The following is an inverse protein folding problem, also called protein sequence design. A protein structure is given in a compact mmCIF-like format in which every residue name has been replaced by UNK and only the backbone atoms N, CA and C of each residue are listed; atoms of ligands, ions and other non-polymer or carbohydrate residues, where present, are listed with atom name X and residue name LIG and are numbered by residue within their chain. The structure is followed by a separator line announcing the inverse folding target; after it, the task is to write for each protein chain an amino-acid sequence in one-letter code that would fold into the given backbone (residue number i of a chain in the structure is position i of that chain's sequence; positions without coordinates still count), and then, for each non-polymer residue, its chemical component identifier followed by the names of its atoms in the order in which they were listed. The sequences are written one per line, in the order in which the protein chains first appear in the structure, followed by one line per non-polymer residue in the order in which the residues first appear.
data_IF_537240985507
#
_entry.id   IF_537240985507
#
_cell.length_a   1.000
_cell.length_b   1.000
_cell.length_c   1.000
_cell.angle_alpha   90.00
_cell.angle_beta   90.00
_cell.angle_gamma   90.00
#
_symmetry.space_group_name_H-M   'P 1'
#
loop_
_entity.id
_entity.type
_entity.pdbx_description
1 polymer ?
#
# COMPACT_ATOMS: atom_id res chain seq x y z
N UNK A 1 -3.11 36.75 24.73
CA UNK A 1 -4.71 36.26 24.05
C UNK A 1 -4.40 35.73 22.26
N UNK A 2 -3.55 36.51 21.45
CA UNK A 2 -3.05 36.09 20.26
C UNK A 2 -2.62 34.68 20.29
N UNK A 3 -1.59 34.29 20.76
CA UNK A 3 -0.66 33.24 21.19
C UNK A 3 -1.44 31.96 21.15
N UNK A 4 -2.52 32.00 22.02
CA UNK A 4 -2.96 31.04 22.55
C UNK A 4 -4.01 30.57 21.56
N UNK A 5 -4.74 31.38 20.95
CA UNK A 5 -5.61 31.21 19.52
C UNK A 5 -5.13 30.58 18.21
N UNK A 6 -3.57 31.15 17.99
CA UNK A 6 -2.97 30.30 16.86
C UNK A 6 -2.15 29.09 16.88
N UNK A 7 -2.24 28.84 18.54
CA UNK A 7 -1.51 27.21 18.65
C UNK A 7 -2.90 26.51 19.05
N UNK A 8 -4.38 26.92 19.32
CA UNK A 8 -5.09 26.32 18.96
C UNK A 8 -5.80 26.48 17.87
N UNK A 9 -5.92 26.92 17.01
CA UNK A 9 -6.18 26.76 15.64
C UNK A 9 -4.77 25.58 15.04
N UNK A 10 -3.95 25.84 15.03
CA UNK A 10 -3.11 24.99 14.66
C UNK A 10 -3.19 23.30 14.84
N UNK A 11 -2.85 23.20 16.69
CA UNK A 11 -4.08 22.28 17.03
C UNK A 11 -5.53 21.41 16.03
N UNK A 12 -6.31 22.14 16.21
CA UNK A 12 -7.39 21.95 15.22
C UNK A 12 -7.29 21.64 14.08
N UNK A 13 -6.20 22.04 13.03
CA UNK A 13 -6.06 21.86 11.90
C UNK A 13 -5.36 20.56 12.02
N UNK A 14 -4.12 20.21 12.86
CA UNK A 14 -3.54 19.12 12.92
C UNK A 14 -4.50 17.47 13.22
N UNK A 15 -5.39 17.76 13.95
CA UNK A 15 -6.34 16.31 14.19
C UNK A 15 -6.88 17.00 13.02
N UNK A 16 -7.62 17.81 12.13
CA UNK A 16 -8.36 17.71 11.24
C UNK A 16 -8.10 16.63 9.87
N UNK A 17 -6.52 17.07 9.76
CA UNK A 17 -5.54 16.58 8.90
C UNK A 17 -5.18 15.00 9.38
N UNK A 18 -5.13 14.43 10.28
CA UNK A 18 -4.80 13.11 10.90
C UNK A 18 -6.25 12.21 10.15
N UNK A 19 -7.44 12.62 10.49
CA UNK A 19 -8.70 11.63 10.28
C UNK A 19 -9.12 11.96 8.54
N UNK A 20 -8.55 12.00 7.95
CA UNK A 20 -9.00 12.22 6.60
C UNK A 20 -8.22 11.84 5.72
N UNK A 21 -7.10 10.90 5.67
CA UNK A 21 -6.10 10.26 4.83
C UNK A 21 -7.00 8.74 4.99
N UNK A 22 -7.82 8.21 6.25
CA UNK A 22 -8.02 6.80 6.78
C UNK A 22 -9.47 6.99 5.98
N UNK A 23 -10.25 8.26 5.86
CA UNK A 23 -11.64 7.91 5.27
C UNK A 23 -11.79 7.81 3.68
N UNK A 24 -10.33 7.84 2.85
CA UNK A 24 -10.37 7.83 1.63
C UNK A 24 -10.18 6.61 1.18
N UNK A 25 -9.00 5.78 2.04
CA UNK A 25 -8.52 4.50 1.93
C UNK A 25 -9.82 3.77 1.97
N UNK A 26 -10.92 3.30 3.37
CA UNK A 26 -11.72 2.91 3.48
C UNK A 26 -13.00 2.69 2.52
N UNK A 27 -13.17 4.40 1.31
CA UNK A 27 -13.65 4.24 0.73
C UNK A 27 -13.24 3.50 -0.85
N UNK A 28 -11.96 3.71 -1.09
CA UNK A 28 -11.80 2.95 -2.36
C UNK A 28 -12.04 1.46 -1.78
N UNK A 29 -11.68 1.04 -0.53
CA UNK A 29 -12.04 -0.45 -0.58
C UNK A 29 -13.13 -0.90 0.13
N UNK A 30 -14.62 -0.34 0.18
CA UNK A 30 -15.30 -0.44 -0.06
C UNK A 30 -15.57 -0.67 -1.62
N UNK A 31 -15.46 0.10 -2.55
CA UNK A 31 -15.78 0.29 -3.93
C UNK A 31 -15.08 -0.88 -4.62
N UNK A 32 -13.69 -1.62 -4.46
CA UNK A 32 -13.10 -2.39 -4.81
C UNK A 32 -14.32 -4.12 -4.18
N UNK A 33 -14.28 -3.69 -2.79
CA UNK A 33 -15.12 -4.74 -2.63
C UNK A 33 -16.48 -5.31 -3.07
N UNK A 34 -16.86 -3.80 -3.30
CA UNK A 34 -18.66 -4.04 -4.21
C UNK A 34 -18.38 -5.32 -6.02
N UNK A 35 -16.61 -5.16 -6.00
CA UNK A 35 -16.59 -5.92 -7.38
C UNK A 35 -16.01 -7.07 -7.03
N UNK A 36 -14.76 -6.78 -6.12
CA UNK A 36 -13.76 -7.99 -5.82
C UNK A 36 -14.00 -8.18 -4.41
N UNK A 37 -14.77 -9.03 -4.12
CA UNK A 37 -14.90 -9.03 -2.52
C UNK A 37 -13.96 -10.06 -1.85
N UNK A 38 -13.02 -9.60 -0.77
CA UNK A 38 -12.02 -10.12 -0.25
C UNK A 38 -12.68 -10.36 1.64
N UNK A 39 -12.36 -10.97 2.54
CA UNK A 39 -11.85 -10.74 4.10
C UNK A 39 -10.89 -10.14 4.31
N UNK A 40 -11.05 -9.69 5.45
CA UNK A 40 -9.49 -9.06 6.00
C UNK A 40 -8.99 -9.80 6.12
N UNK A 41 -8.56 -11.88 5.80
CA UNK A 41 -7.92 -12.33 6.34
C UNK A 41 -6.74 -12.23 5.01
N UNK A 42 -7.07 -12.12 3.92
CA UNK A 42 -6.06 -11.49 2.95
C UNK A 42 -5.22 -10.74 3.02
N UNK A 43 -5.69 -9.46 3.64
CA UNK A 43 -4.85 -8.36 3.88
C UNK A 43 -3.54 -8.75 5.19
N UNK A 44 -4.34 -9.38 5.93
CA UNK A 44 -3.54 -10.40 7.40
C UNK A 44 -2.18 -11.15 6.47
N UNK A 45 -2.85 -12.07 5.74
CA UNK A 45 -1.73 -12.78 5.04
C UNK A 45 -1.21 -12.17 4.41
N UNK A 46 -1.57 -11.72 3.17
CA UNK A 46 -0.48 -10.54 2.51
C UNK A 46 0.73 -10.30 3.22
N UNK A 47 0.10 -8.83 4.80
CA UNK A 47 1.24 -8.07 5.41
C UNK A 47 2.11 -9.10 6.17
N UNK A 48 1.78 -10.28 6.58
CA UNK A 48 2.54 -11.23 7.03
C UNK A 48 3.42 -12.27 6.81
N UNK A 49 2.92 -12.65 5.26
CA UNK A 49 3.59 -13.71 4.70
C UNK A 49 3.72 -13.64 3.64
N UNK A 50 3.65 -12.25 3.15
CA UNK A 50 3.81 -11.65 1.53
C UNK A 50 2.80 -12.44 0.11
N UNK A 51 2.15 -13.39 0.92
CA UNK A 51 0.92 -13.92 -0.20
C UNK A 51 -0.80 -14.41 0.24
N UNK A 52 -1.31 -14.65 -0.63
CA UNK A 52 -2.69 -15.02 -0.13
C UNK A 52 -2.46 -16.53 -0.10
N UNK A 53 -3.36 -17.14 0.59
CA UNK A 53 -3.84 -18.17 0.78
C UNK A 53 -4.08 -19.36 -0.49
N UNK A 54 -4.50 -19.07 -1.37
CA UNK A 54 -5.02 -19.34 -2.57
C UNK A 54 -4.86 -18.70 -3.75
N UNK A 55 -3.33 -18.89 -4.41
CA UNK A 55 -2.48 -17.74 -5.45
C UNK A 55 -3.45 -18.32 -7.13
N UNK A 56 -4.28 -19.20 -7.12
CA UNK A 56 -5.20 -19.40 -8.17
C UNK A 56 -6.57 -18.53 -8.24
N UNK A 57 -7.17 -18.06 -7.20
CA UNK A 57 -8.02 -17.40 -7.12
C UNK A 57 -7.68 -15.52 -7.17
N UNK A 58 -7.83 -15.62 -8.84
CA UNK A 58 -7.72 -14.04 -9.30
C UNK A 58 -8.52 -13.13 -8.46
N UNK A 59 -9.98 -13.22 -7.78
CA UNK A 59 -10.82 -12.35 -7.03
C UNK A 59 -9.77 -11.42 -6.41
N UNK A 60 -9.09 -11.53 -5.09
CA UNK A 60 -8.03 -11.12 -4.20
C UNK A 60 -7.00 -10.64 -4.94
N UNK A 61 -6.65 -10.71 -6.28
CA UNK A 61 -5.22 -10.36 -6.69
C UNK A 61 -6.02 -9.13 -7.59
N UNK A 62 -7.42 -8.82 -7.93
CA UNK A 62 -8.41 -7.62 -9.06
C UNK A 62 -8.32 -6.75 -7.85
N UNK A 63 -8.84 -7.25 -6.68
CA UNK A 63 -9.11 -6.24 -6.15
C UNK A 63 -7.32 -5.26 -5.26
N UNK A 64 -6.42 -5.81 -4.77
CA UNK A 64 -5.18 -5.16 -5.53
C UNK A 64 -5.09 -4.13 -6.30
N UNK A 65 -5.74 -4.63 -7.67
CA UNK A 65 -5.46 -3.63 -9.03
C UNK A 65 -6.32 -2.61 -8.42
N UNK A 66 -7.68 -2.68 -8.10
CA UNK A 66 -8.65 -2.33 -8.08
C UNK A 66 -8.38 -1.31 -7.07
N UNK A 67 -7.89 -1.54 -6.13
CA UNK A 67 -7.32 -0.47 -4.96
C UNK A 67 -6.09 0.27 -5.38
N UNK A 68 -5.61 -0.05 -5.88
CA UNK A 68 -4.08 0.38 -6.34
C UNK A 68 -4.77 1.65 -7.33
N UNK A 69 -4.99 1.40 -8.91
CA UNK A 69 -6.23 2.07 -9.47
C UNK A 69 -6.81 3.32 -9.48
N UNK A 70 -7.60 3.15 -8.31
CA UNK A 70 -8.30 4.23 -7.68
C UNK A 70 -7.72 4.80 -6.86
N UNK A 71 -6.69 4.36 -6.35
CA UNK A 71 -5.70 5.04 -5.46
C UNK A 71 -4.65 5.70 -6.34
N UNK A 72 -4.32 5.97 -7.71
CA UNK A 72 -3.69 6.66 -8.48
C UNK A 72 -2.02 5.98 -8.36
N UNK A 73 -1.90 5.09 -8.17
CA UNK A 73 -0.85 3.68 -7.56
C UNK A 73 -0.21 3.30 -9.03
N UNK A 74 -1.23 2.42 -9.91
CA UNK A 74 -1.57 2.16 -11.27
C UNK A 74 -2.54 3.61 -11.62
N UNK A 75 -2.08 2.98 -13.90
CA UNK A 75 -3.16 3.75 -14.56
C UNK A 75 -3.78 2.54 -15.31
N UNK A 76 -4.66 2.65 -15.98
CA UNK A 76 -5.58 2.05 -16.80
C UNK A 76 -4.71 1.00 -17.26
N UNK A 77 -3.98 1.27 -18.16
CA UNK A 77 -2.80 0.12 -18.96
C UNK A 77 -2.17 -0.41 -18.06
N UNK A 78 -1.86 -0.47 -17.00
CA UNK A 78 -1.37 -1.28 -15.57
C UNK A 78 0.05 -0.43 -15.23
N UNK A 79 0.07 0.53 -15.81
CA UNK A 79 1.71 1.23 -15.53
C UNK A 79 1.75 1.79 -13.92
N UNK A 80 2.78 1.52 -12.86
CA UNK A 80 3.03 1.75 -11.88
C UNK A 80 3.43 3.62 -12.11
N UNK A 81 2.79 4.11 -11.14
CA UNK A 81 2.86 5.49 -10.93
C UNK A 81 4.05 5.61 -9.71
N UNK A 82 5.06 5.44 -9.75
CA UNK A 82 6.18 5.09 -8.91
C UNK A 82 6.18 6.50 -7.95
N UNK A 83 6.20 7.71 -7.95
CA UNK A 83 6.41 9.02 -7.89
C UNK A 83 5.13 8.62 -6.25
N UNK A 84 3.67 8.33 -7.26
CA UNK A 84 2.88 7.89 -6.08
C UNK A 84 2.71 7.07 -5.07
N UNK A 85 3.36 5.90 -5.90
CA UNK A 85 3.65 4.74 -4.57
C UNK A 85 4.66 5.04 -3.40
N UNK A 86 5.65 5.34 -3.82
CA UNK A 86 6.51 5.84 -2.33
C UNK A 86 5.73 7.03 -2.00
N UNK A 87 5.14 8.23 -2.19
CA UNK A 87 3.99 8.78 -1.20
C UNK A 87 3.65 8.56 -0.64
N UNK A 88 2.59 7.35 -1.13
CA UNK A 88 1.54 6.84 0.07
C UNK A 88 1.91 5.41 0.61
N UNK A 89 3.58 4.56 0.22
CA UNK A 89 3.95 3.54 1.30
C UNK A 89 5.01 4.14 2.34
N UNK A 90 5.51 5.82 1.74
CA UNK A 90 5.83 6.19 3.14
C UNK A 90 4.81 6.32 4.56
N UNK A 91 5.42 5.63 5.63
CA UNK A 91 5.02 5.23 6.59
C UNK A 91 3.71 4.10 6.78
N UNK A 92 3.50 3.15 5.32
CA UNK A 92 2.67 2.34 5.60
C UNK A 92 3.61 1.16 6.28
N UNK A 93 3.04 0.21 7.07
CA UNK A 93 1.76 0.44 7.65
C UNK A 93 1.94 1.43 8.82
N UNK A 94 1.22 2.06 9.60
CA UNK A 94 1.44 3.04 10.81
C UNK A 94 2.51 3.80 11.24
N UNK A 95 2.98 4.58 10.17
CA UNK A 95 3.97 5.05 10.67
C UNK A 95 5.47 4.85 9.81
N UNK A 96 5.59 3.14 9.97
CA UNK A 96 6.12 2.74 9.63
C UNK A 96 7.33 3.19 8.42
N UNK A 97 8.99 3.23 8.75
CA UNK A 97 9.90 4.03 7.64
C UNK A 97 10.66 2.43 7.28
N UNK A 98 10.22 2.39 5.79
CA UNK A 98 10.94 1.89 5.00
C UNK A 98 12.41 1.64 4.61
N UNK A 99 13.19 1.19 5.43
CA UNK A 99 14.60 1.39 4.59
C UNK A 99 14.27 0.94 3.18
N UNK A 100 15.42 1.93 2.59
CA UNK A 100 15.57 1.61 1.22
C UNK A 100 14.52 1.53 0.07
N UNK A 101 13.21 2.38 0.63
CA UNK A 101 12.33 2.16 -0.02
C UNK A 101 12.61 2.36 -1.55
N UNK A 102 12.95 3.64 -2.12
CA UNK A 102 13.26 3.71 -3.17
C UNK A 102 13.69 2.80 -3.94
N UNK A 103 14.77 1.70 -3.64
CA UNK A 103 15.19 0.86 -4.23
C UNK A 103 14.87 -0.30 -4.52
N UNK A 104 14.01 -0.71 -3.03
CA UNK A 104 12.96 -1.92 -3.25
C UNK A 104 11.67 -0.87 -4.24
N UNK A 105 11.03 -0.37 -4.32
CA UNK A 105 10.15 0.07 -5.13
C UNK A 105 10.46 -0.23 -6.91
N UNK A 106 11.65 0.45 -7.12
CA UNK A 106 12.46 0.41 -8.24
C UNK A 106 12.54 -1.37 -8.97
N UNK A 107 13.06 -2.28 -7.79
CA UNK A 107 13.06 -3.37 -8.40
C UNK A 107 11.71 -4.07 -8.83
N UNK A 108 10.56 -3.74 -7.80
CA UNK A 108 9.51 -4.62 -7.50
C UNK A 108 8.77 -4.13 -8.73
N UNK A 109 8.75 -2.45 -9.22
CA UNK A 109 8.24 -2.01 -10.35
C UNK A 109 8.71 -2.48 -11.56
N UNK A 110 10.34 -2.87 -11.45
CA UNK A 110 11.11 -3.87 -12.77
C UNK A 110 10.46 -4.90 -13.38
N UNK A 111 10.49 -5.68 -11.84
CA UNK A 111 10.22 -7.27 -12.20
C UNK A 111 9.03 -7.51 -12.20
N UNK A 112 7.69 -6.49 -12.06
CA UNK A 112 6.59 -6.77 -12.25
C UNK A 112 5.39 -6.41 -13.81
N UNK A 113 6.78 -4.99 -13.97
CA UNK A 113 5.63 -4.30 -14.90
C UNK A 113 5.57 -4.52 -16.42
N UNK A 114 6.06 -5.90 -16.50
CA UNK A 114 5.73 -6.66 -17.87
C UNK A 114 4.54 -7.62 -17.89
N UNK A 115 4.35 -8.07 -16.70
CA UNK A 115 3.00 -8.84 -16.64
C UNK A 115 1.65 -8.64 -17.13
N UNK A 116 1.37 -9.34 -17.88
CA UNK A 116 0.19 -9.06 -18.96
C UNK A 116 -0.75 -9.23 -17.89
N UNK A 117 -1.63 -9.88 -17.21
CA UNK A 117 -2.37 -10.05 -16.63
C UNK A 117 -2.35 -8.64 -15.49
N UNK A 118 -3.14 -7.84 -15.45
CA UNK A 118 -3.22 -6.18 -14.87
C UNK A 118 -3.49 -6.91 -13.22
N UNK A 119 -4.47 -7.82 -13.04
CA UNK A 119 -4.81 -8.47 -11.13
C UNK A 119 -3.62 -9.04 -11.31
N UNK A 120 -2.39 -9.71 -11.78
CA UNK A 120 -1.29 -10.17 -11.00
C UNK A 120 -0.10 -9.79 -11.13
N UNK A 121 -0.34 -8.38 -11.90
CA UNK A 121 0.74 -7.26 -12.36
C UNK A 121 0.72 -6.81 -10.62
N UNK A 122 -0.14 -6.28 -10.58
CA UNK A 122 -0.64 -5.46 -8.71
C UNK A 122 -0.31 -6.35 -7.99
N UNK A 123 -0.53 -7.51 -7.86
CA UNK A 123 -0.53 -8.26 -7.00
C UNK A 123 0.54 -8.69 -6.77
N UNK A 124 1.40 -9.23 -7.62
CA UNK A 124 2.60 -9.46 -7.55
C UNK A 124 3.78 -8.59 -7.34
N UNK A 125 3.64 -7.36 -7.63
CA UNK A 125 4.24 -5.93 -7.14
C UNK A 125 4.30 -6.00 -5.45
N UNK A 126 2.90 -6.33 -5.17
CA UNK A 126 2.42 -6.06 -3.13
C UNK A 126 2.66 -7.27 -2.65
N UNK A 127 3.50 -8.46 -3.95
CA UNK A 127 3.89 -9.34 -3.23
C UNK A 127 5.28 -9.04 -3.27
N UNK A 128 5.89 -8.81 -3.87
CA UNK A 128 7.20 -8.46 -3.79
C UNK A 128 7.76 -7.36 -3.31
N UNK A 129 7.06 -6.19 -2.55
CA UNK A 129 7.13 -5.26 -1.25
C UNK A 129 7.11 -5.92 -0.08
N UNK A 130 5.93 -6.62 0.22
CA UNK A 130 6.08 -6.68 1.38
C UNK A 130 7.47 -7.96 1.69
N UNK A 131 7.69 -8.83 0.83
CA UNK A 131 8.82 -9.75 0.31
C UNK A 131 10.33 -9.04 1.02
N UNK A 132 10.11 -8.16 -0.09
CA UNK A 132 11.33 -7.45 0.53
C UNK A 132 11.72 -6.75 1.78
N UNK A 133 10.74 -6.40 2.12
CA UNK A 133 10.05 -5.43 3.76
C UNK A 133 10.78 -6.65 4.95
N UNK A 134 9.94 -7.99 4.62
CA UNK A 134 9.91 -9.31 5.45
C UNK A 134 11.34 -9.89 5.48
N UNK A 135 12.18 -9.53 4.47
CA UNK A 135 13.45 -10.27 4.26
C UNK A 135 14.83 -8.90 4.91
N UNK A 136 14.59 -7.84 4.96
CA UNK A 136 15.06 -7.00 5.35
C UNK A 136 14.75 -6.68 7.18
N UNK A 137 13.93 -6.83 7.75
CA UNK A 137 13.41 -7.04 8.94
C UNK A 137 14.62 -8.07 9.71
N UNK A 138 14.50 -9.47 9.01
CA UNK A 138 14.88 -10.51 9.34
C UNK A 138 16.57 -10.36 9.32
N UNK A 139 17.01 -9.54 8.59
CA UNK A 139 18.54 -9.48 8.15
C UNK A 139 19.01 -8.17 9.56
N UNK A 140 18.42 -7.65 9.49
CA UNK A 140 18.71 -6.02 10.98
C UNK A 140 17.77 -7.16 11.90
N UNK A 141 17.67 -7.90 12.02
CA UNK A 141 17.12 -8.69 13.53
C UNK A 141 18.17 -9.50 13.99
N UNK A 142 18.97 -10.20 12.89
CA UNK A 142 20.31 -10.97 13.08
C UNK A 142 21.38 -10.55 13.54
N UNK A 143 21.40 -9.16 13.57
CA UNK A 143 23.01 -8.60 13.90
C UNK A 143 22.83 -7.54 15.18
N UNK A 144 21.76 -7.88 15.50
CA UNK A 144 21.88 -7.59 17.41
C UNK A 144 22.18 -8.89 17.52
#
# INVERSE_FOLDING_TARGET
MLKSVVLHFILLTFMAFASGYDSVLTDIRNQCNETFPISDEYDVRLLNFGSFPDESDKTPMCFIHCFMDKGGMIDTDGTFQQKILVEKLQGFPNDTIIPDLGEIMDHCVTRNGEQADLCERAYNFAKCLIIEEIQRHEETGKEE
#
